data_IF_492397064178
#
_entry.id   IF_492397064178
#
_cell.length_a   1.000
_cell.length_b   1.000
_cell.length_c   1.000
_cell.angle_alpha   90.00
_cell.angle_beta   90.00
_cell.angle_gamma   90.00
#
_symmetry.space_group_name_H-M   'P 1'
#
loop_
_entity.id
_entity.type
_entity.pdbx_description
1 polymer ?
#
# COMPACT_ATOMS: atom_id res chain seq x y z
N UNK A 1 21.70 -21.30 97.25
CA UNK A 1 21.39 -20.45 96.49
C UNK A 1 21.87 -20.72 94.84
N UNK A 2 21.08 -21.24 93.92
CA UNK A 2 21.60 -22.06 93.16
C UNK A 2 21.26 -21.14 91.46
N UNK A 3 22.56 -20.58 91.03
CA UNK A 3 22.36 -19.56 89.86
C UNK A 3 22.30 -19.84 88.47
N UNK A 4 21.32 -20.78 87.92
CA UNK A 4 21.09 -21.19 86.26
C UNK A 4 21.66 -19.70 85.56
N UNK A 5 22.81 -19.83 84.64
CA UNK A 5 22.98 -19.19 83.27
C UNK A 5 22.42 -20.09 82.48
N UNK A 6 21.07 -18.98 81.92
CA UNK A 6 20.65 -19.78 80.60
C UNK A 6 21.70 -18.57 79.47
N UNK A 7 22.47 -19.99 78.49
CA UNK A 7 23.26 -19.63 77.49
C UNK A 7 22.02 -19.29 76.12
N UNK A 8 21.82 -18.18 75.50
CA UNK A 8 21.11 -18.37 74.33
C UNK A 8 21.84 -18.28 73.13
N UNK A 9 21.67 -20.02 72.04
CA UNK A 9 22.40 -19.39 71.07
C UNK A 9 21.32 -18.84 69.58
N UNK A 10 22.15 -17.75 69.70
CA UNK A 10 21.16 -17.08 68.07
C UNK A 10 21.91 -17.95 67.11
N UNK A 11 21.13 -18.44 66.03
CA UNK A 11 21.34 -19.56 65.14
C UNK A 11 21.03 -18.44 63.97
N UNK A 12 21.96 -17.87 63.23
CA UNK A 12 21.40 -16.91 62.10
C UNK A 12 21.25 -18.37 60.67
N UNK A 13 20.01 -18.01 60.30
CA UNK A 13 19.86 -18.39 58.94
C UNK A 13 20.21 -17.79 57.95
N UNK A 14 21.09 -18.29 57.00
CA UNK A 14 21.42 -17.30 56.44
C UNK A 14 21.01 -17.53 55.00
N UNK A 15 19.97 -16.70 54.76
CA UNK A 15 18.68 -17.15 53.91
C UNK A 15 19.66 -16.22 52.38
N UNK A 16 20.35 -17.40 51.64
CA UNK A 16 21.21 -17.31 50.24
C UNK A 16 19.57 -17.14 49.53
N UNK A 17 19.13 -15.23 49.15
CA UNK A 17 18.28 -14.96 48.14
C UNK A 17 18.38 -15.48 47.01
N UNK A 18 18.24 -16.12 46.29
CA UNK A 18 17.85 -16.53 44.69
C UNK A 18 17.18 -15.38 44.29
N UNK A 19 18.42 -14.31 43.59
CA UNK A 19 17.92 -13.49 42.94
C UNK A 19 17.44 -13.70 41.48
N UNK A 20 15.59 -14.05 41.35
CA UNK A 20 15.27 -13.94 40.33
C UNK A 20 15.65 -12.96 39.41
N UNK A 21 16.61 -12.67 38.61
CA UNK A 21 16.63 -11.96 37.13
C UNK A 21 14.89 -11.35 36.72
N UNK A 22 13.99 -11.02 37.01
CA UNK A 22 12.99 -10.48 36.23
C UNK A 22 13.37 -9.59 34.63
N UNK A 23 13.87 -10.60 33.28
CA UNK A 23 13.86 -10.27 32.61
C UNK A 23 12.57 -9.84 31.76
N UNK A 24 11.61 -8.91 30.98
CA UNK A 24 10.97 -7.87 31.00
C UNK A 24 10.75 -9.22 29.62
N UNK A 25 9.53 -10.01 29.18
CA UNK A 25 9.32 -10.58 27.99
C UNK A 25 8.98 -9.84 27.01
N UNK A 26 9.69 -9.71 25.77
CA UNK A 26 9.35 -8.83 24.57
C UNK A 26 8.27 -9.14 23.94
N UNK A 27 7.41 -7.85 23.76
CA UNK A 27 6.28 -7.37 22.85
C UNK A 27 6.39 -7.19 21.73
N UNK A 28 5.17 -7.62 21.13
CA UNK A 28 5.27 -7.65 19.14
C UNK A 28 3.68 -7.31 19.54
N UNK A 29 3.54 -6.25 18.60
CA UNK A 29 1.45 -5.65 18.74
C UNK A 29 1.43 -4.71 17.20
N UNK A 30 0.53 -5.53 16.49
CA UNK A 30 0.08 -4.94 15.29
C UNK A 30 -1.10 -3.82 15.54
N UNK A 31 -0.77 -2.42 15.41
CA UNK A 31 -1.67 -1.48 15.20
C UNK A 31 -2.69 -1.14 14.12
N UNK A 32 -3.84 -1.28 14.44
CA UNK A 32 -4.24 -0.48 12.50
C UNK A 32 -5.36 0.18 12.94
N UNK A 33 -5.48 1.72 12.30
CA UNK A 33 -6.56 2.38 12.39
C UNK A 33 -8.11 2.55 12.18
N UNK A 34 -8.20 1.20 10.86
CA UNK A 34 -9.45 0.43 10.73
C UNK A 34 -8.90 -0.81 10.24
N UNK A 35 -9.76 -1.82 10.66
CA UNK A 35 -9.94 -3.18 9.88
C UNK A 35 -10.60 -3.56 8.26
N UNK A 36 -11.26 -2.42 7.80
CA UNK A 36 -12.33 -2.57 6.97
C UNK A 36 -11.32 -1.79 5.51
N UNK A 37 -11.31 -2.33 4.86
CA UNK A 37 -10.90 -2.01 3.48
C UNK A 37 -11.55 -1.86 2.32
N UNK A 38 -11.50 -0.92 1.59
CA UNK A 38 -12.28 -0.93 0.27
C UNK A 38 -10.92 -1.32 -1.38
N UNK A 39 -11.53 -1.44 -2.49
CA UNK A 39 -10.46 -1.43 -3.84
C UNK A 39 -9.58 0.21 -3.67
N UNK A 40 -8.63 0.56 -4.00
CA UNK A 40 -7.95 1.27 -4.42
C UNK A 40 -7.13 2.16 -2.71
N UNK A 41 -7.58 1.76 -1.57
CA UNK A 41 -6.96 1.81 -0.46
C UNK A 41 -5.68 1.18 -0.38
N UNK A 42 -4.73 1.66 0.30
CA UNK A 42 -3.27 1.20 0.70
C UNK A 42 -3.86 0.63 2.47
N UNK A 43 -3.36 -0.63 2.20
CA UNK A 43 -3.46 -1.20 3.55
C UNK A 43 -2.21 -0.16 4.50
N UNK A 44 -2.67 0.01 5.63
CA UNK A 44 -1.61 0.84 6.43
C UNK A 44 -1.99 0.50 7.88
N UNK A 45 -0.35 -0.32 8.57
CA UNK A 45 -0.99 -0.50 10.03
C UNK A 45 1.19 0.16 10.30
N UNK A 46 1.16 -0.33 12.16
CA UNK A 46 2.11 0.22 12.82
C UNK A 46 2.62 -1.40 13.58
N UNK A 47 3.75 -1.50 13.79
CA UNK A 47 4.54 -2.43 14.26
C UNK A 47 4.91 -1.84 15.58
N UNK A 48 4.40 -2.08 16.81
CA UNK A 48 4.71 -1.37 18.12
C UNK A 48 5.36 -2.80 18.82
N UNK A 49 7.14 -2.48 19.33
CA UNK A 49 7.76 -3.13 19.90
C UNK A 49 8.55 -2.75 21.11
N UNK A 50 8.78 -3.71 22.11
CA UNK A 50 9.64 -3.77 23.37
C UNK A 50 10.48 -2.75 22.87
N UNK A 51 11.83 -3.30 22.29
CA UNK A 51 13.20 -3.67 21.96
C UNK A 51 13.53 -3.51 20.76
N UNK A 52 14.61 -3.00 20.20
CA UNK A 52 14.97 -2.59 19.09
C UNK A 52 16.06 -3.44 18.81
N UNK A 53 16.52 -4.64 18.20
CA UNK A 53 17.78 -5.44 17.96
C UNK A 53 18.53 -5.11 16.67
N UNK A 54 18.07 -4.44 15.60
CA UNK A 54 18.38 -4.42 14.45
C UNK A 54 18.44 -5.38 13.30
N UNK A 55 17.70 -6.94 13.75
CA UNK A 55 17.21 -7.50 12.88
C UNK A 55 15.83 -6.97 11.72
N UNK A 56 15.11 -7.09 11.03
CA UNK A 56 14.03 -6.72 10.27
C UNK A 56 13.15 -7.56 10.83
N UNK A 57 11.86 -7.32 11.42
CA UNK A 57 10.55 -7.95 11.59
C UNK A 57 10.01 -8.68 9.70
N UNK A 58 9.46 -9.96 10.03
CA UNK A 58 8.74 -10.85 8.90
C UNK A 58 8.01 -10.76 9.07
N UNK A 59 7.20 -9.87 7.53
CA UNK A 59 5.85 -10.18 7.72
C UNK A 59 5.33 -11.32 6.41
N UNK A 60 3.95 -11.34 6.98
CA UNK A 60 3.29 -12.17 5.66
C UNK A 60 1.80 -11.67 5.43
N UNK A 61 0.83 -11.56 4.22
CA UNK A 61 -0.46 -10.95 4.40
C UNK A 61 -0.51 -12.32 3.95
N UNK A 62 -1.46 -12.44 4.82
CA UNK A 62 -2.53 -14.54 4.35
C UNK A 62 -4.02 -13.96 3.88
N UNK A 63 -4.69 -14.34 2.53
CA UNK A 63 -6.20 -14.81 2.80
C UNK A 63 -6.81 -15.44 3.80
N UNK A 64 -7.84 -15.00 3.34
CA UNK A 64 -9.12 -16.10 4.61
C UNK A 64 -9.11 -17.39 3.83
N UNK A 65 -8.87 -17.67 2.81
CA UNK A 65 -8.61 -19.02 2.18
C UNK A 65 -7.30 -20.02 2.42
N UNK A 66 -5.96 -19.08 3.22
CA UNK A 66 -4.52 -19.86 3.55
C UNK A 66 -3.88 -19.37 2.64
N UNK A 67 -3.76 -18.64 1.05
CA UNK A 67 -3.13 -18.29 0.41
C UNK A 67 -2.71 -17.26 1.20
N UNK A 68 -1.05 -17.50 0.84
CA UNK A 68 -0.33 -15.99 1.72
C UNK A 68 0.91 -15.52 0.88
N UNK A 69 1.21 -14.25 0.97
CA UNK A 69 2.42 -13.73 0.35
C UNK A 69 3.71 -14.08 0.50
N UNK A 70 4.89 -13.91 -0.50
CA UNK A 70 6.12 -14.14 0.31
C UNK A 70 6.57 -13.30 1.21
N UNK A 71 7.46 -13.82 1.77
CA UNK A 71 7.65 -12.68 3.67
C UNK A 71 8.59 -11.69 2.89
N UNK A 72 8.04 -10.68 3.61
CA UNK A 72 8.18 -8.97 3.51
C UNK A 72 9.11 -8.90 4.53
N UNK A 73 10.60 -8.46 4.61
CA UNK A 73 11.16 -7.98 5.19
C UNK A 73 11.25 -6.34 5.56
N UNK A 74 10.66 -6.07 6.89
CA UNK A 74 10.67 -4.81 7.37
C UNK A 74 11.33 -4.29 8.47
N UNK A 75 12.30 -3.34 8.37
CA UNK A 75 13.38 -2.83 9.48
C UNK A 75 12.52 -2.17 10.37
N UNK A 76 12.92 -2.47 11.75
CA UNK A 76 12.23 -2.15 12.97
C UNK A 76 13.29 -1.07 13.73
N UNK A 77 13.31 0.33 13.06
CA UNK A 77 14.05 1.30 13.48
C UNK A 77 13.44 2.25 14.96
N UNK A 78 12.00 1.71 15.30
CA UNK A 78 11.73 2.46 15.97
C UNK A 78 10.92 1.63 16.50
N UNK A 79 10.32 2.16 18.16
CA UNK A 79 9.74 1.26 18.77
C UNK A 79 8.13 1.24 18.52
N UNK A 80 7.85 2.27 17.39
CA UNK A 80 6.89 2.12 17.03
C UNK A 80 7.01 2.62 15.29
N UNK A 81 6.61 1.74 14.57
CA UNK A 81 6.97 1.79 12.76
C UNK A 81 5.58 1.77 12.12
N UNK A 82 5.50 2.64 11.34
CA UNK A 82 4.24 2.89 10.53
C UNK A 82 5.06 2.34 9.47
N UNK A 83 3.72 1.37 8.31
CA UNK A 83 4.01 0.67 7.72
C UNK A 83 2.81 1.25 7.20
N UNK A 84 2.69 1.65 5.53
CA UNK A 84 1.85 1.62 4.59
C UNK A 84 2.47 0.62 3.58
N UNK A 85 1.34 0.02 3.20
CA UNK A 85 1.62 -1.01 1.86
C UNK A 85 1.87 0.00 0.30
N UNK A 86 3.26 -0.78 0.33
CA UNK A 86 3.66 -0.10 -1.35
C UNK A 86 2.23 0.61 -2.69
N UNK A 87 1.82 -0.97 -2.32
CA UNK A 87 0.07 -0.86 -3.94
C UNK A 87 -0.63 -0.78 -2.95
N UNK A 88 -1.66 -0.23 -3.63
CA UNK A 88 -3.30 -0.25 -3.22
C UNK A 88 -3.74 -1.60 -3.51
N UNK A 89 -5.24 -1.95 -2.67
CA UNK A 89 -6.44 -3.20 -2.92
C UNK A 89 -6.64 -2.99 -4.54
N UNK A 90 -6.59 -3.39 -5.73
CA UNK A 90 -6.82 -3.85 -6.96
C UNK A 90 -7.47 -5.18 -6.90
N UNK A 91 -8.90 -4.91 -8.21
CA UNK A 91 -9.80 -6.22 -7.79
C UNK A 91 -9.69 -7.22 -8.56
N UNK A 92 -8.42 -6.86 -9.47
CA UNK A 92 -7.91 -8.03 -10.48
C UNK A 92 -7.04 -8.86 -10.06
N UNK A 93 -6.20 -8.29 -8.28
CA UNK A 93 -5.01 -9.10 -8.07
C UNK A 93 -5.82 -9.71 -6.52
N UNK A 94 -6.36 -8.78 -6.03
CA UNK A 94 -6.78 -9.01 -4.37
C UNK A 94 -8.86 -9.25 -4.25
N UNK A 95 -8.51 -10.90 -4.07
CA UNK A 95 -9.89 -11.07 -4.05
C UNK A 95 -10.84 -10.67 -2.76
N UNK A 96 -11.99 -10.36 -3.03
CA UNK A 96 -12.79 -9.71 -1.20
C UNK A 96 -12.73 -10.85 -0.44
N UNK A 97 -12.90 -10.40 0.75
CA UNK A 97 -12.66 -11.13 2.01
C UNK A 97 -11.60 -11.09 3.23
N UNK A 98 -12.18 -11.54 4.58
CA UNK A 98 -10.49 -11.78 5.24
C UNK A 98 -9.50 -11.79 4.73
N UNK A 99 -8.32 -11.13 5.60
CA UNK A 99 -6.99 -10.79 5.04
C UNK A 99 -6.63 -11.01 6.63
N UNK A 100 -5.40 -11.59 7.02
CA UNK A 100 -4.39 -11.38 7.98
C UNK A 100 -2.75 -10.91 7.61
N UNK A 101 -2.74 -10.25 8.82
CA UNK A 101 -1.16 -9.90 9.16
C UNK A 101 -0.50 -10.46 10.19
N UNK A 102 1.15 -11.56 9.13
CA UNK A 102 1.08 -11.99 10.32
C UNK A 102 2.48 -11.22 10.67
N UNK A 103 3.07 -10.88 11.50
CA UNK A 103 4.24 -10.43 11.86
C UNK A 103 5.12 -11.80 13.16
N UNK A 104 6.32 -11.71 12.61
CA UNK A 104 7.59 -12.33 13.26
C UNK A 104 8.40 -11.81 13.58
N UNK A 105 8.67 -11.37 14.83
CA UNK A 105 9.80 -10.39 15.62
C UNK A 105 10.32 -10.87 16.75
N UNK A 106 11.91 -11.01 17.06
CA UNK A 106 12.24 -12.03 18.18
C UNK A 106 11.83 -12.81 19.05
N UNK A 107 11.51 -13.65 17.75
CA UNK A 107 11.07 -15.20 17.81
C UNK A 107 9.27 -15.01 18.28
N UNK A 108 8.58 -13.70 18.73
CA UNK A 108 7.86 -13.32 18.37
C UNK A 108 6.49 -13.56 17.42
N UNK A 109 5.30 -14.51 17.69
CA UNK A 109 4.58 -14.33 16.39
C UNK A 109 3.36 -13.59 16.82
N UNK A 110 2.69 -12.58 16.03
CA UNK A 110 1.41 -12.07 16.13
C UNK A 110 0.58 -12.33 15.03
N UNK A 111 -0.65 -11.73 15.08
CA UNK A 111 -1.07 -11.61 14.00
C UNK A 111 -2.84 -10.51 14.10
N UNK A 112 -2.84 -9.93 12.91
CA UNK A 112 -4.51 -9.22 12.84
C UNK A 112 -5.00 -9.04 11.82
N UNK A 113 -6.16 -8.89 12.22
CA UNK A 113 -7.09 -9.16 10.91
C UNK A 113 -7.71 -7.76 10.44
N UNK A 114 -8.07 -8.00 9.46
CA UNK A 114 -8.69 -6.54 8.03
C UNK A 114 -9.55 -7.63 7.25
N UNK A 115 -10.82 -6.46 6.47
CA UNK A 115 -11.56 -7.21 5.80
C UNK A 115 -11.50 -6.47 4.47
N UNK A 116 -11.33 -6.72 3.33
CA UNK A 116 -11.50 -6.27 2.20
C UNK A 116 -13.01 -6.69 1.07
N UNK A 117 -13.62 -5.32 1.12
CA UNK A 117 -15.03 -5.19 0.99
C UNK A 117 -14.81 -4.68 -0.50
N UNK A 118 -15.83 -4.77 -1.59
CA UNK A 118 -16.09 -3.59 -2.64
C UNK A 118 -17.56 -2.41 -2.29
N UNK A 119 -17.04 -1.31 -2.00
CA UNK A 119 -17.77 0.10 -1.66
C UNK A 119 -17.72 0.59 -3.25
N UNK A 120 -17.46 0.00 -4.14
CA UNK A 120 -17.97 0.79 -5.68
C UNK A 120 -16.88 2.06 -5.75
N UNK A 121 -15.82 2.10 -5.28
CA UNK A 121 -14.49 3.23 -5.38
C UNK A 121 -13.93 2.66 -6.78
N UNK A 122 -13.42 3.76 -7.06
CA UNK A 122 -12.73 3.36 -8.41
C UNK A 122 -11.64 4.39 -8.19
N UNK A 123 -10.28 3.43 -9.09
CA UNK A 123 -9.27 4.04 -9.10
C UNK A 123 -8.61 4.09 -10.30
N UNK A 124 -7.83 4.95 -10.83
CA UNK A 124 -6.64 4.60 -12.15
C UNK A 124 -6.06 2.97 -11.45
N UNK A 125 -6.30 1.70 -12.10
CA UNK A 125 -5.59 0.92 -11.66
C UNK A 125 -3.47 1.04 -12.16
N UNK A 126 -2.73 0.42 -11.10
CA UNK A 126 -1.67 0.53 -11.31
C UNK A 126 -1.02 0.08 -12.40
N UNK A 127 -1.71 -0.89 -13.03
CA UNK A 127 -1.51 -1.16 -14.60
C UNK A 127 -1.27 -0.12 -15.28
N UNK A 128 -1.69 1.21 -15.54
CA UNK A 128 -1.82 2.27 -15.86
C UNK A 128 -0.63 3.14 -16.23
N UNK A 129 -0.03 3.27 -14.73
CA UNK A 129 1.31 3.67 -14.77
C UNK A 129 2.69 3.32 -16.11
N UNK A 130 2.71 2.09 -16.11
CA UNK A 130 3.62 2.04 -17.01
C UNK A 130 3.22 2.76 -18.17
N UNK A 131 1.77 2.72 -19.12
CA UNK A 131 1.71 3.10 -20.09
C UNK A 131 1.97 4.61 -20.09
N UNK A 132 1.22 5.34 -18.92
CA UNK A 132 1.97 6.80 -19.21
C UNK A 132 2.99 6.93 -19.02
N UNK A 133 3.65 6.17 -18.52
CA UNK A 133 5.41 6.87 -18.65
C UNK A 133 5.70 6.85 -19.95
N UNK A 134 5.59 5.16 -20.61
CA UNK A 134 5.86 4.85 -22.05
C UNK A 134 5.55 6.39 -22.94
N UNK A 135 4.01 6.77 -22.79
CA UNK A 135 3.48 8.00 -23.51
C UNK A 135 4.60 9.29 -22.99
N UNK A 136 4.62 9.47 -21.76
CA UNK A 136 5.79 10.51 -21.46
C UNK A 136 6.94 10.34 -22.22
N UNK A 137 7.50 9.46 -22.28
CA UNK A 137 8.74 9.11 -23.33
C UNK A 137 8.68 9.07 -24.47
N UNK A 138 7.61 9.02 -25.32
CA UNK A 138 7.44 8.87 -26.59
C UNK A 138 7.69 8.37 -27.16
N UNK A 139 7.38 6.60 -26.47
CA UNK A 139 7.24 5.13 -27.00
C UNK A 139 5.89 4.84 -27.73
N UNK A 140 5.01 5.60 -26.86
CA UNK A 140 3.17 5.55 -27.15
C UNK A 140 3.15 6.26 -27.37
N UNK A 141 2.04 6.77 -28.52
CA UNK A 141 1.64 7.81 -29.61
C UNK A 141 0.10 8.10 -28.67
N UNK A 142 -0.28 8.93 -28.71
CA UNK A 142 -1.50 9.71 -28.22
C UNK A 142 -3.25 8.90 -28.09
N UNK A 143 -3.00 8.52 -28.86
CA UNK A 143 -4.33 7.45 -29.01
C UNK A 143 -3.78 5.87 -28.35
N UNK A 144 -2.42 5.82 -28.01
CA UNK A 144 -2.33 4.82 -27.57
C UNK A 144 -2.42 4.61 -26.02
N UNK A 145 -2.11 5.77 -25.44
CA UNK A 145 -2.48 6.45 -24.28
C UNK A 145 -4.20 6.34 -24.09
N UNK A 146 -4.72 6.67 -24.73
CA UNK A 146 -6.35 7.01 -24.79
C UNK A 146 -6.83 5.77 -24.92
N UNK A 147 -6.46 5.14 -25.77
CA UNK A 147 -6.89 3.61 -25.78
C UNK A 147 -6.87 2.67 -24.49
N UNK A 148 -5.30 3.38 -23.98
CA UNK A 148 -5.06 2.36 -22.64
C UNK A 148 -5.76 2.76 -21.55
N UNK A 149 -6.64 3.83 -21.47
CA UNK A 149 -7.53 4.16 -20.41
C UNK A 149 -8.64 3.61 -21.11
N UNK A 150 -8.77 3.45 -21.91
CA UNK A 150 -10.65 2.95 -22.49
C UNK A 150 -10.61 1.28 -21.95
N UNK A 151 -9.36 0.46 -21.95
CA UNK A 151 -9.00 -0.69 -21.92
C UNK A 151 -9.04 -1.03 -20.52
N UNK A 152 -8.22 -0.10 -19.61
CA UNK A 152 -7.84 -0.60 -18.12
C UNK A 152 -8.34 0.04 -17.47
N UNK A 153 -9.10 1.32 -16.96
CA UNK A 153 -10.01 2.04 -16.34
C UNK A 153 -11.47 2.05 -16.48
N UNK A 154 -11.83 1.89 -15.59
CA UNK A 154 -13.81 1.45 -15.32
C UNK A 154 -14.15 3.07 -16.30
N UNK A 155 -15.20 2.70 -17.21
CA UNK A 155 -16.25 3.31 -17.65
C UNK A 155 -16.62 4.61 -16.89
N UNK A 156 -17.20 3.62 -15.96
CA UNK A 156 -17.71 4.63 -14.69
C UNK A 156 -16.88 6.11 -14.35
N UNK A 157 -15.33 5.55 -13.97
CA UNK A 157 -14.35 6.49 -13.87
C UNK A 157 -14.20 7.61 -14.53
N UNK A 158 -13.91 7.52 -16.03
CA UNK A 158 -13.49 8.09 -17.16
C UNK A 158 -14.04 7.59 -18.72
N UNK A 159 -14.98 8.53 -19.30
CA UNK A 159 -15.84 7.88 -20.10
C UNK A 159 -15.23 8.87 -21.23
N UNK A 160 -14.55 7.88 -22.18
CA UNK A 160 -13.77 8.28 -23.47
C UNK A 160 -14.92 8.03 -25.15
N UNK A 161 -15.12 8.63 -25.52
CA UNK A 161 -15.94 9.52 -26.87
C UNK A 161 -15.54 8.75 -28.00
N UNK A 162 -14.16 8.06 -27.87
CA UNK A 162 -13.03 7.94 -29.13
C UNK A 162 -13.64 6.65 -29.82
N UNK A 163 -13.66 6.13 -30.59
CA UNK A 163 -12.97 5.00 -31.54
C UNK A 163 -12.17 4.85 -31.85
N UNK A 164 -11.12 4.06 -32.26
CA UNK A 164 -9.61 3.80 -32.81
C UNK A 164 -9.86 2.58 -33.34
N UNK A 165 -8.98 2.78 -34.34
CA UNK A 165 -8.54 1.86 -35.39
C UNK A 165 -6.98 2.01 -35.79
N UNK A 166 -6.59 0.85 -36.71
CA UNK A 166 -5.53 1.13 -37.21
C UNK A 166 -5.09 2.25 -38.10
N UNK A 167 -5.95 3.17 -38.62
CA UNK A 167 -6.13 4.51 -39.38
C UNK A 167 -5.95 5.64 -38.71
N UNK A 168 -6.52 5.61 -37.33
CA UNK A 168 -6.34 6.88 -36.71
C UNK A 168 -6.20 7.27 -35.35
N UNK A 169 -5.76 5.95 -34.32
CA UNK A 169 -4.98 5.50 -33.71
C UNK A 169 -3.68 6.73 -33.50
N UNK A 170 -2.50 6.80 -34.25
CA UNK A 170 -2.06 8.34 -34.73
C UNK A 170 -2.19 9.22 -34.88
N UNK A 171 -3.13 9.74 -34.65
CA UNK A 171 -4.02 10.95 -35.63
C UNK A 171 -4.68 11.96 -34.65
N UNK A 172 -4.56 11.04 -33.36
CA UNK A 172 -5.23 11.75 -31.90
C UNK A 172 -3.95 12.22 -31.51
N UNK A 173 -4.51 14.05 -30.75
CA UNK A 173 -3.18 14.75 -30.35
C UNK A 173 -4.16 15.32 -28.96
N UNK A 174 -2.58 15.14 -28.14
CA UNK A 174 -2.80 15.78 -26.78
C UNK A 174 -1.88 16.59 -26.88
N UNK A 175 -2.23 18.26 -25.97
CA UNK A 175 -0.94 18.90 -26.22
C UNK A 175 0.22 18.59 -25.33
N UNK A 176 1.35 18.89 -25.17
CA UNK A 176 2.52 18.26 -25.14
C UNK A 176 2.74 19.25 -23.20
N UNK A 177 2.39 19.95 -23.01
CA UNK A 177 1.85 20.20 -21.33
C UNK A 177 1.27 19.05 -20.89
N UNK A 178 0.34 18.40 -21.27
CA UNK A 178 -0.25 17.52 -20.06
C UNK A 178 0.61 16.54 -19.90
N UNK A 179 1.62 16.02 -20.90
CA UNK A 179 2.53 15.25 -19.79
C UNK A 179 3.56 15.40 -18.71
N UNK A 180 3.08 17.60 -18.48
CA UNK A 180 3.88 17.48 -17.27
C UNK A 180 2.73 16.87 -16.11
N UNK A 181 1.21 17.11 -16.07
CA UNK A 181 0.14 16.77 -15.37
C UNK A 181 0.30 14.94 -15.28
N UNK A 182 0.83 14.02 -16.28
CA UNK A 182 0.71 13.49 -15.45
C UNK A 182 1.93 12.40 -15.22
N UNK A 183 3.17 13.34 -15.36
CA UNK A 183 4.13 13.20 -14.66
C UNK A 183 3.63 13.37 -13.12
N UNK A 184 3.06 14.31 -12.88
CA UNK A 184 2.72 14.43 -11.63
C UNK A 184 1.94 13.67 -10.57
N UNK A 185 0.82 12.89 -11.88
CA UNK A 185 -0.03 11.55 -11.08
C UNK A 185 0.94 10.37 -11.01
N UNK A 186 1.99 10.20 -11.73
CA UNK A 186 3.17 8.65 -12.16
C UNK A 186 3.25 9.57 -10.32
N UNK A 187 3.75 10.71 -10.07
CA UNK A 187 4.75 10.96 -8.69
C UNK A 187 3.82 11.22 -7.39
N UNK A 188 2.55 10.59 -7.58
CA UNK A 188 1.83 10.59 -6.71
C UNK A 188 1.30 12.07 -6.13
N UNK A 189 1.55 12.91 -7.24
CA UNK A 189 1.25 14.61 -6.55
C UNK A 189 -0.22 14.56 -7.08
N UNK A 190 -0.36 14.55 -8.41
CA UNK A 190 -2.08 14.48 -8.64
C UNK A 190 -2.61 13.04 -8.27
N UNK A 191 -3.68 13.31 -7.85
CA UNK A 191 -4.90 12.14 -7.43
C UNK A 191 -5.46 11.86 -8.85
N UNK A 192 -5.54 10.43 -8.65
CA UNK A 192 -6.52 9.70 -9.95
C UNK A 192 -7.52 10.88 -9.92
N UNK A 193 -8.45 10.90 -9.29
CA UNK A 193 -9.72 11.81 -9.58
C UNK A 193 -9.52 12.88 -10.06
N UNK A 194 -8.75 13.64 -9.95
CA UNK A 194 -7.45 15.10 -10.24
C UNK A 194 -6.93 14.66 -11.94
N UNK A 195 -6.68 13.39 -12.26
CA UNK A 195 -5.78 13.52 -13.38
C UNK A 195 -7.30 13.04 -14.26
N UNK A 196 -8.11 12.35 -13.98
CA UNK A 196 -9.15 12.05 -14.78
C UNK A 196 -9.92 13.04 -15.10
N UNK A 197 -10.02 13.88 -14.02
CA UNK A 197 -11.32 15.39 -14.25
C UNK A 197 -10.49 16.05 -15.59
N UNK A 198 -9.21 16.05 -15.15
CA UNK A 198 -8.49 16.64 -16.03
C UNK A 198 -8.33 16.45 -17.29
N UNK A 199 -8.37 14.92 -17.78
CA UNK A 199 -8.40 14.25 -19.14
C UNK A 199 -10.00 14.49 -19.71
N UNK A 200 -10.96 14.26 -18.65
CA UNK A 200 -12.68 14.33 -19.21
C UNK A 200 -12.66 16.11 -19.55
N UNK A 201 -12.22 16.84 -18.90
CA UNK A 201 -12.08 18.15 -19.44
C UNK A 201 -11.46 18.69 -20.82
N UNK A 202 -10.22 17.84 -20.62
CA UNK A 202 -9.73 18.47 -22.12
C UNK A 202 -10.33 17.62 -23.26
N UNK A 203 -11.12 16.44 -23.21
CA UNK A 203 -11.86 15.91 -23.74
C UNK A 203 -13.01 16.39 -24.42
N UNK A 204 -13.95 17.13 -23.06
CA UNK A 204 -15.13 18.09 -23.22
C UNK A 204 -14.68 18.90 -24.34
N UNK A 205 -13.84 19.54 -24.34
CA UNK A 205 -13.58 21.07 -24.83
C UNK A 205 -12.63 20.86 -25.92
N UNK A 206 -12.24 19.47 -26.84
CA UNK A 206 -11.88 18.96 -27.56
C UNK A 206 -10.45 19.44 -27.98
N UNK A 207 -9.89 19.75 -26.74
CA UNK A 207 -8.25 20.27 -26.18
C UNK A 207 -7.75 18.75 -27.10
N UNK A 208 -7.90 17.45 -26.66
CA UNK A 208 -7.86 16.63 -27.03
C UNK A 208 -8.56 15.73 -28.06
N UNK A 209 -8.22 15.71 -29.11
CA UNK A 209 -9.01 15.67 -30.62
C UNK A 209 -8.55 14.94 -31.51
N UNK A 210 -8.96 14.51 -32.35
CA UNK A 210 -8.44 13.90 -33.98
C UNK A 210 -7.66 15.04 -34.87
N UNK A 211 -6.18 15.29 -35.00
CA UNK A 211 -5.98 16.06 -35.86
C UNK A 211 -6.80 16.17 -37.22
N UNK A 212 -7.46 17.26 -37.32
CA UNK A 212 -7.94 17.80 -38.88
C UNK A 212 -6.95 17.22 -40.04
N UNK A 213 -6.88 16.64 -40.73
CA UNK A 213 -5.76 16.83 -41.78
C UNK A 213 -6.93 18.10 -42.89
N UNK A 214 -6.26 19.11 -43.17
CA UNK A 214 -7.00 20.40 -44.08
C UNK A 214 -7.20 19.54 -45.60
N UNK A 215 -8.48 19.69 -45.57
CA UNK A 215 -8.64 19.69 -46.92
C UNK A 215 -8.54 21.36 -47.17
N UNK A 216 -7.55 21.72 -47.55
CA UNK A 216 -7.41 23.06 -48.68
C UNK A 216 -5.71 23.17 -48.81
N UNK A 217 -5.22 22.56 -49.60
CA UNK A 217 -4.15 23.01 -50.37
C UNK A 217 -5.05 22.84 -52.59
N UNK A 218 -5.85 23.63 -52.87
CA UNK A 218 -6.21 23.66 -54.13
C UNK A 218 -5.77 24.92 -54.71
#
# INVERSE_FOLDING_TARGET
MISKKVIFFIMFIGSTGVLASAYAEPLVTIIMEKTTYTYCEKLVYSIKVSEITGDPAIIHIRDGVGGSSSAIPIPIEKLLNHIPSLHAFEKDIFPLGQYFIDVQYLGIETSAEFNLIDSDNMCISEAMQPVVVKWINQEFTDGMLISGFQNIVDKKLINIPFEFTEKNIDKLNIPEWVKSVAKGWVMGIISDQMFVQNLQYLINEKIISFTIEGENEI
#
